data_IF_696963515709
#
_entry.id   IF_696963515709
#
_cell.length_a   1.000
_cell.length_b   1.000
_cell.length_c   1.000
_cell.angle_alpha   90.00
_cell.angle_beta   90.00
_cell.angle_gamma   90.00
#
_symmetry.space_group_name_H-M   'P 1'
#
loop_
_entity.id
_entity.type
_entity.pdbx_description
1 polymer ?
#
# COMPACT_ATOMS: atom_id res chain seq x y z
N UNK A 1 -12.24 -10.73 -1.91
CA UNK A 1 -11.27 -9.81 -2.59
C UNK A 1 -10.37 -9.09 -1.46
N UNK A 2 -10.74 -7.88 -0.93
CA UNK A 2 -9.77 -7.50 0.36
C UNK A 2 -8.69 -8.13 0.97
N UNK A 3 -9.34 -9.79 1.78
CA UNK A 3 -8.37 -10.43 1.99
C UNK A 3 -7.23 -11.35 1.68
N UNK A 4 -7.42 -11.25 0.17
CA UNK A 4 -6.75 -11.71 -0.70
C UNK A 4 -5.08 -10.67 -0.95
N UNK A 5 -5.36 -9.58 -1.10
CA UNK A 5 -4.45 -7.84 -1.34
C UNK A 5 -3.91 -8.11 0.10
N UNK A 6 -4.14 -8.46 0.89
CA UNK A 6 -3.41 -7.95 2.23
C UNK A 6 -2.62 -10.03 2.68
N UNK A 7 -2.98 -10.84 2.18
CA UNK A 7 -2.52 -12.08 2.19
C UNK A 7 -1.03 -12.04 1.64
N UNK A 8 -0.86 -11.57 0.42
CA UNK A 8 0.35 -11.45 -0.16
C UNK A 8 1.24 -10.61 0.39
N UNK A 9 2.68 -11.07 0.55
CA UNK A 9 3.77 -10.65 1.09
C UNK A 9 3.93 -9.19 0.20
N UNK A 10 4.97 -8.52 0.78
CA UNK A 10 5.02 -7.08 0.19
C UNK A 10 5.54 -7.52 -0.94
N UNK A 11 6.67 -8.39 -0.75
CA UNK A 11 7.61 -8.91 -1.86
C UNK A 11 6.79 -9.00 -3.17
N UNK A 12 5.92 -9.92 -2.82
CA UNK A 12 4.99 -10.22 -3.81
C UNK A 12 4.20 -9.47 -4.71
N UNK A 13 4.26 -8.04 -3.69
CA UNK A 13 3.41 -6.90 -4.44
C UNK A 13 4.61 -6.18 -4.88
N UNK A 14 5.06 -6.24 -4.33
CA UNK A 14 6.57 -5.69 -4.78
C UNK A 14 7.26 -6.18 -6.33
N UNK A 15 6.70 -7.00 -6.98
CA UNK A 15 7.21 -8.30 -7.76
C UNK A 15 6.19 -8.36 -9.04
N UNK A 16 4.90 -7.69 -8.61
CA UNK A 16 4.01 -7.77 -9.53
C UNK A 16 3.97 -6.51 -10.32
N UNK A 17 3.87 -5.95 -9.44
CA UNK A 17 3.77 -3.96 -9.46
C UNK A 17 5.23 -3.49 -10.19
N UNK A 18 6.24 -4.26 -9.98
CA UNK A 18 7.27 -3.61 -10.98
C UNK A 18 8.05 -4.31 -12.16
N UNK A 19 7.90 -5.84 -12.34
CA UNK A 19 7.85 -6.44 -13.29
C UNK A 19 6.41 -6.94 -14.06
N UNK A 20 5.74 -6.69 -13.89
CA UNK A 20 4.46 -6.93 -14.73
C UNK A 20 4.77 -6.03 -16.12
N UNK A 21 5.02 -4.39 -15.98
CA UNK A 21 4.94 -3.64 -17.16
C UNK A 21 6.21 -3.64 -17.29
N UNK A 22 6.93 -4.45 -17.16
CA UNK A 22 8.40 -4.88 -17.35
C UNK A 22 8.70 -5.77 -18.65
N UNK A 23 8.20 -7.06 -18.33
CA UNK A 23 7.98 -8.53 -18.71
C UNK A 23 6.95 -7.54 -19.94
N UNK A 24 5.37 -7.13 -19.69
CA UNK A 24 4.94 -7.28 -20.70
C UNK A 24 5.63 -6.52 -22.18
N UNK A 25 6.52 -5.04 -21.80
CA UNK A 25 7.05 -4.13 -22.46
C UNK A 25 8.20 -5.30 -23.99
N UNK A 26 8.78 -6.10 -23.19
CA UNK A 26 9.71 -7.04 -23.26
C UNK A 26 9.04 -8.28 -24.33
N UNK A 27 7.40 -8.63 -23.96
CA UNK A 27 7.01 -9.75 -24.94
C UNK A 27 6.20 -8.09 -25.99
N UNK A 28 5.81 -7.16 -25.65
CA UNK A 28 5.35 -6.49 -27.26
C UNK A 28 6.85 -5.84 -27.84
N UNK A 29 7.48 -5.66 -27.56
CA UNK A 29 9.13 -5.78 -28.27
C UNK A 29 9.14 -6.50 -29.23
N UNK A 30 9.12 -8.36 -28.66
CA UNK A 30 9.50 -9.31 -29.41
C UNK A 30 8.40 -9.35 -30.55
N UNK A 31 7.01 -8.99 -29.81
CA UNK A 31 5.91 -9.61 -30.40
C UNK A 31 6.04 -8.11 -31.71
N UNK A 32 6.00 -7.26 -31.80
CA UNK A 32 6.79 -6.19 -32.97
C UNK A 32 7.65 -6.51 -33.71
N UNK A 33 8.91 -7.53 -33.27
CA UNK A 33 10.42 -7.72 -33.98
C UNK A 33 9.60 -8.79 -34.64
N UNK A 34 8.38 -10.16 -34.44
CA UNK A 34 7.92 -10.96 -35.34
C UNK A 34 6.99 -10.21 -36.28
N UNK A 35 6.37 -9.42 -35.71
CA UNK A 35 5.52 -8.62 -36.86
C UNK A 35 6.15 -8.05 -37.84
N UNK A 36 7.15 -7.34 -37.57
CA UNK A 36 8.06 -6.60 -38.75
C UNK A 36 8.71 -8.07 -39.93
N UNK A 37 9.01 -9.35 -39.40
CA UNK A 37 9.56 -10.33 -40.23
C UNK A 37 8.48 -10.90 -40.81
N UNK A 38 7.02 -11.18 -40.37
CA UNK A 38 6.29 -11.60 -40.45
C UNK A 38 5.44 -11.16 -41.37
N UNK A 39 5.65 -9.55 -41.58
CA UNK A 39 4.17 -9.23 -42.23
C UNK A 39 3.13 -8.76 -41.42
N UNK A 40 2.70 -8.81 -40.24
CA UNK A 40 1.73 -9.20 -39.59
C UNK A 40 1.40 -7.95 -38.48
N UNK A 41 0.16 -7.36 -38.66
CA UNK A 41 0.09 -6.20 -37.93
C UNK A 41 -0.98 -6.48 -36.68
N UNK A 42 0.17 -6.32 -35.52
CA UNK A 42 -0.43 -6.78 -34.38
C UNK A 42 -0.40 -5.55 -33.72
N UNK A 43 -2.15 -5.12 -33.68
CA UNK A 43 -2.39 -3.66 -33.39
C UNK A 43 -2.84 -3.76 -31.61
N UNK A 44 -3.11 -4.82 -30.68
CA UNK A 44 -3.15 -4.95 -29.43
C UNK A 44 -2.19 -4.03 -28.54
N UNK A 45 -2.70 -3.12 -27.81
CA UNK A 45 -1.59 -2.50 -26.72
C UNK A 45 -1.43 -3.21 -25.49
N UNK A 46 -0.45 -3.80 -25.91
CA UNK A 46 -0.18 -4.86 -24.44
C UNK A 46 0.34 -3.98 -23.75
N UNK A 47 1.02 -3.21 -23.47
CA UNK A 47 1.30 -2.67 -22.50
C UNK A 47 0.88 -1.47 -21.65
N UNK A 48 -0.01 -1.15 -22.45
CA UNK A 48 -1.43 0.08 -21.85
C UNK A 48 -2.22 -1.17 -21.27
N UNK A 49 -2.25 -2.13 -21.47
CA UNK A 49 -3.58 -3.00 -20.96
C UNK A 49 -2.54 -3.54 -19.47
N UNK A 50 -1.40 -3.78 -19.26
CA UNK A 50 -0.42 -4.08 -18.64
C UNK A 50 -0.45 -3.01 -16.81
N UNK A 51 -0.79 -1.60 -17.84
CA UNK A 51 -0.75 -0.33 -16.80
C UNK A 51 -1.89 -0.05 -16.18
N UNK A 52 -2.71 -0.36 -17.50
CA UNK A 52 -4.77 -0.31 -16.99
C UNK A 52 -4.98 -1.44 -15.20
N UNK A 53 -4.22 -2.64 -15.51
CA UNK A 53 -4.23 -3.71 -14.50
C UNK A 53 -3.39 -3.46 -13.49
N UNK A 54 -2.70 -2.66 -13.37
CA UNK A 54 -1.37 -1.80 -12.21
C UNK A 54 -2.35 -1.06 -11.76
N UNK A 55 -2.96 -0.03 -12.49
CA UNK A 55 -3.62 1.16 -12.03
C UNK A 55 -4.71 0.74 -11.25
N UNK A 56 -5.26 -0.38 -11.71
CA UNK A 56 -6.46 -1.02 -11.12
C UNK A 56 -6.55 -1.55 -9.90
N UNK A 57 -5.06 -2.86 -9.68
CA UNK A 57 -4.52 -2.93 -8.25
C UNK A 57 -4.32 -1.84 -7.45
N UNK A 58 -3.81 -0.77 -7.89
CA UNK A 58 -3.47 0.32 -6.80
C UNK A 58 -4.47 0.89 -6.22
N UNK A 59 -5.52 1.41 -7.12
CA UNK A 59 -6.51 1.71 -6.60
C UNK A 59 -7.37 0.96 -6.03
N UNK A 60 -7.90 -0.21 -6.10
CA UNK A 60 -8.14 -1.27 -5.01
C UNK A 60 -7.36 -1.20 -3.68
N UNK A 61 -6.07 -1.19 -4.12
CA UNK A 61 -4.90 -0.96 -2.71
C UNK A 61 -5.34 0.05 -2.11
N UNK A 62 -5.34 1.37 -2.76
CA UNK A 62 -5.84 2.64 -1.67
C UNK A 62 -7.46 2.47 -1.15
N UNK A 63 -8.22 2.06 -2.40
CA UNK A 63 -9.46 1.82 -1.61
C UNK A 63 -9.70 1.04 -0.12
N UNK A 64 -8.69 -0.06 -0.10
CA UNK A 64 -9.09 -0.95 0.75
C UNK A 64 -8.35 0.03 2.28
N UNK A 65 -7.50 0.67 2.00
CA UNK A 65 -6.58 1.53 3.22
C UNK A 65 -7.85 2.64 3.57
N UNK A 66 -8.02 3.54 2.28
CA UNK A 66 -8.66 4.86 2.92
C UNK A 66 -10.13 4.77 3.06
N UNK A 67 -10.82 3.43 2.42
CA UNK A 67 -12.30 3.28 2.82
C UNK A 67 -12.69 2.08 4.02
N UNK A 68 -11.56 1.05 3.98
CA UNK A 68 -11.91 0.29 5.29
C UNK A 68 -11.30 0.10 5.89
N UNK A 69 -10.16 0.81 6.14
CA UNK A 69 -9.44 1.07 7.43
C UNK A 69 -10.13 1.81 8.19
N UNK A 70 -10.37 3.00 7.22
CA UNK A 70 -10.61 3.76 7.85
C UNK A 70 -12.01 3.92 8.82
N UNK A 71 -13.20 3.38 7.73
CA UNK A 71 -14.25 3.33 8.34
C UNK A 71 -14.84 2.00 9.91
N UNK A 72 -13.59 1.19 10.11
CA UNK A 72 -13.55 0.09 11.14
C UNK A 72 -12.98 0.82 12.27
N UNK A 73 -11.58 1.97 11.86
CA UNK A 73 -11.00 2.12 13.27
C UNK A 73 -10.66 4.09 12.78
N UNK A 74 -10.61 4.42 12.14
CA UNK A 74 -10.53 6.02 12.42
C UNK A 74 -11.41 6.81 12.17
N UNK A 75 -12.14 7.03 11.46
CA UNK A 75 -13.75 6.86 11.29
C UNK A 75 -13.59 9.01 10.37
N UNK A 76 -12.58 8.94 10.07
CA UNK A 76 -12.15 10.37 9.32
C UNK A 76 -13.43 10.54 8.07
N UNK A 77 -14.17 11.36 8.10
CA UNK A 77 -14.99 12.09 6.69
C UNK A 77 -14.93 11.83 5.34
N UNK A 78 -14.62 10.69 4.93
CA UNK A 78 -14.16 10.40 3.48
C UNK A 78 -15.44 10.70 2.35
N UNK A 79 -16.07 11.44 2.27
CA UNK A 79 -16.86 11.80 1.29
C UNK A 79 -16.14 12.49 -0.41
N UNK A 80 -15.26 13.51 0.02
CA UNK A 80 -14.34 14.33 -0.81
C UNK A 80 -13.68 13.03 -1.36
N UNK A 81 -12.73 12.23 -0.67
CA UNK A 81 -11.98 11.48 -0.81
C UNK A 81 -12.55 10.14 -1.91
N UNK A 82 -13.89 9.99 -1.59
CA UNK A 82 -14.63 9.34 -2.84
C UNK A 82 -14.77 9.42 -3.95
N UNK A 83 -15.29 10.87 -3.85
CA UNK A 83 -15.50 11.77 -5.30
C UNK A 83 -13.70 11.93 -6.14
N UNK A 84 -12.82 12.44 -5.64
CA UNK A 84 -11.72 12.25 -6.07
C UNK A 84 -11.26 10.83 -6.68
N UNK A 85 -11.77 10.05 -6.03
CA UNK A 85 -10.93 8.41 -6.08
C UNK A 85 -12.06 7.90 -7.61
N UNK A 86 -13.51 8.50 -7.43
CA UNK A 86 -14.17 8.15 -9.05
C UNK A 86 -13.78 8.62 -9.89
N UNK A 87 -13.69 10.06 -9.75
CA UNK A 87 -12.98 10.88 -10.75
C UNK A 87 -11.59 10.54 -11.45
N UNK A 88 -10.30 10.01 -10.67
CA UNK A 88 -9.38 10.25 -11.00
C UNK A 88 -9.59 8.52 -11.74
N UNK A 89 -10.60 7.82 -10.80
CA UNK A 89 -10.19 6.06 -11.85
C UNK A 89 -11.33 6.22 -12.86
N UNK A 90 -12.24 7.03 -13.20
CA UNK A 90 -13.00 6.99 -14.33
C UNK A 90 -12.14 7.59 -15.48
N UNK A 91 -10.88 8.61 -15.17
CA UNK A 91 -9.99 9.80 -16.39
C UNK A 91 -9.02 8.16 -16.81
N UNK A 92 -8.52 7.84 -15.64
CA UNK A 92 -7.21 5.86 -15.90
C UNK A 92 -8.52 5.21 -17.04
N UNK A 93 -9.72 4.82 -16.54
CA UNK A 93 -10.21 3.77 -17.35
C UNK A 93 -10.24 4.77 -19.13
N UNK A 94 -10.99 6.09 -19.08
CA UNK A 94 -11.07 6.37 -20.71
C UNK A 94 -9.83 6.82 -21.15
N UNK A 95 -8.68 7.12 -20.35
CA UNK A 95 -7.42 7.46 -21.13
C UNK A 95 -7.03 5.73 -21.70
N UNK A 96 -7.24 4.46 -20.74
CA UNK A 96 -7.43 3.30 -21.65
C UNK A 96 -7.87 3.22 -23.07
N UNK A 97 -9.42 3.57 -22.82
CA UNK A 97 -10.28 3.12 -23.83
C UNK A 97 -9.72 4.20 -25.08
N UNK A 98 -9.23 5.29 -24.51
CA UNK A 98 -8.88 5.93 -26.12
C UNK A 98 -7.54 5.38 -26.25
N UNK A 99 -6.76 4.54 -25.82
CA UNK A 99 -5.39 3.94 -25.98
C UNK A 99 -5.77 2.60 -26.75
N UNK A 100 -6.49 2.28 -26.72
CA UNK A 100 -7.26 0.79 -27.48
C UNK A 100 -7.51 0.79 -29.07
N UNK A 101 -6.69 2.42 -29.79
CA UNK A 101 -6.72 2.02 -31.03
C UNK A 101 -7.90 1.30 -31.21
N UNK A 102 -8.96 1.90 -31.18
CA UNK A 102 -10.82 1.73 -31.60
C UNK A 102 -10.84 2.48 -33.24
N UNK A 103 -11.04 1.67 -34.37
CA UNK A 103 -11.09 2.71 -35.28
C UNK A 103 -12.39 3.87 -34.91
N UNK A 104 -13.11 3.63 -33.97
CA UNK A 104 -14.49 5.00 -33.65
C UNK A 104 -13.42 6.35 -33.21
N UNK A 105 -12.35 6.17 -32.88
CA UNK A 105 -11.66 7.25 -32.15
C UNK A 105 -10.82 8.11 -33.27
N UNK A 106 -10.53 7.59 -34.75
CA UNK A 106 -9.89 7.91 -35.82
C UNK A 106 -10.30 8.97 -36.94
N UNK A 107 -12.09 10.16 -36.48
CA UNK A 107 -12.37 11.12 -37.07
C UNK A 107 -11.19 12.38 -37.00
N UNK A 108 -10.82 12.37 -37.68
CA UNK A 108 -9.80 13.82 -37.92
C UNK A 108 -10.87 15.07 -37.94
N UNK A 109 -11.46 15.51 -36.89
CA UNK A 109 -11.90 17.15 -36.67
C UNK A 109 -11.24 18.24 -37.08
N UNK A 110 -11.82 18.85 -38.18
CA UNK A 110 -10.81 19.93 -39.03
C UNK A 110 -11.62 20.84 -37.89
N UNK A 111 -10.75 21.78 -37.04
CA UNK A 111 -11.56 22.62 -36.34
C UNK A 111 -10.37 24.12 -36.47
N UNK A 112 -11.09 24.89 -36.27
CA UNK A 112 -10.55 26.43 -36.74
C UNK A 112 -8.99 26.87 -35.48
N UNK A 113 -8.41 27.76 -35.90
CA UNK A 113 -7.50 27.47 -35.04
C UNK A 113 -7.45 28.15 -33.68
N UNK A 114 -8.77 29.15 -33.75
CA UNK A 114 -9.22 29.51 -32.04
C UNK A 114 -10.02 28.30 -31.17
N UNK A 115 -10.46 27.52 -32.02
CA UNK A 115 -11.08 26.28 -31.38
C UNK A 115 -9.98 25.39 -30.93
N UNK A 116 -8.64 24.79 -31.41
CA UNK A 116 -7.99 24.42 -31.09
C UNK A 116 -7.98 24.81 -29.79
N UNK A 117 -6.82 26.05 -29.49
CA UNK A 117 -6.45 26.49 -28.61
C UNK A 117 -7.41 26.87 -27.53
N UNK A 118 -8.40 26.42 -27.85
CA UNK A 118 -9.51 26.42 -26.07
C UNK A 118 -9.55 25.05 -25.89
N UNK A 119 -9.76 23.87 -26.68
CA UNK A 119 -9.71 22.53 -26.76
C UNK A 119 -8.06 22.48 -25.83
N UNK A 120 -7.11 23.04 -26.26
CA UNK A 120 -5.70 22.51 -25.80
C UNK A 120 -5.87 23.35 -23.86
N UNK A 121 -6.16 24.36 -23.84
CA UNK A 121 -7.02 24.90 -22.25
C UNK A 121 -7.59 23.98 -21.68
N UNK A 122 -8.79 23.75 -22.12
CA UNK A 122 -9.86 22.99 -21.45
C UNK A 122 -9.22 21.12 -21.33
N UNK A 123 -7.86 20.67 -21.73
CA UNK A 123 -7.88 19.45 -21.60
C UNK A 123 -6.53 19.85 -20.52
N UNK A 124 -5.33 20.86 -20.73
CA UNK A 124 -4.35 21.05 -19.83
C UNK A 124 -5.38 21.18 -18.06
N UNK A 125 -6.50 22.11 -18.43
CA UNK A 125 -6.96 21.86 -17.08
C UNK A 125 -7.80 20.97 -16.77
N UNK A 126 -8.34 20.34 -17.09
CA UNK A 126 -8.75 18.87 -16.66
C UNK A 126 -7.48 17.91 -16.39
N UNK A 127 -6.64 18.21 -16.92
CA UNK A 127 -5.11 17.60 -17.12
C UNK A 127 -4.72 17.86 -14.74
N UNK A 128 -4.84 19.29 -14.70
CA UNK A 128 -4.88 19.92 -13.43
C UNK A 128 -5.21 19.04 -12.27
N UNK A 129 -6.93 19.14 -12.94
CA UNK A 129 -8.11 18.58 -11.91
C UNK A 129 -7.73 17.33 -11.72
N UNK A 130 -6.91 16.07 -12.64
CA UNK A 130 -6.41 14.44 -12.40
C UNK A 130 -5.80 14.99 -11.39
N UNK A 131 -4.57 15.45 -11.93
CA UNK A 131 -3.35 15.41 -10.92
C UNK A 131 -3.23 16.00 -9.50
N UNK A 132 -4.39 17.06 -9.30
CA UNK A 132 -4.61 17.12 -7.70
C UNK A 132 -5.49 16.40 -7.70
N UNK A 133 -6.61 15.65 -7.89
CA UNK A 133 -7.56 14.65 -7.30
C UNK A 133 -6.51 13.07 -6.91
N UNK A 134 -5.53 12.85 -8.03
CA UNK A 134 -4.56 12.19 -7.39
C UNK A 134 -3.84 12.40 -5.74
N UNK A 135 -3.42 13.50 -5.90
CA UNK A 135 -2.59 14.16 -5.18
C UNK A 135 -3.26 14.43 -3.99
N UNK A 136 -4.45 14.31 -3.76
CA UNK A 136 -5.90 14.45 -2.60
C UNK A 136 -6.13 13.16 -2.16
N UNK A 137 -5.85 11.79 -3.14
CA UNK A 137 -6.38 10.71 -2.99
C UNK A 137 -4.92 10.25 -2.11
N UNK A 138 -3.78 10.27 -2.30
CA UNK A 138 -2.71 10.44 -2.03
C UNK A 138 -2.45 10.82 -0.71
N UNK A 139 -2.41 12.23 -0.48
CA UNK A 139 -2.44 12.57 1.18
C UNK A 139 -3.62 11.97 2.12
N UNK A 140 -4.91 11.94 1.51
CA UNK A 140 -5.90 11.48 2.53
C UNK A 140 -5.49 9.73 2.58
N UNK A 141 -4.78 9.02 2.14
CA UNK A 141 -4.73 7.84 2.47
C UNK A 141 -3.52 8.03 3.12
N UNK A 142 -2.53 8.73 2.95
CA UNK A 142 -1.14 8.85 3.80
C UNK A 142 -1.75 9.07 5.39
N UNK A 143 -2.30 10.26 5.28
CA UNK A 143 -2.84 10.61 6.91
C UNK A 143 -3.88 9.19 7.70
N UNK A 144 -4.28 8.45 6.75
CA UNK A 144 -4.85 7.10 7.40
C UNK A 144 -4.08 6.09 7.65
N UNK A 145 -3.08 5.98 6.92
CA UNK A 145 -1.80 5.07 7.09
C UNK A 145 -0.73 5.56 8.46
N UNK A 146 -0.74 7.45 8.67
CA UNK A 146 0.26 7.90 9.65
C UNK A 146 -0.39 7.86 10.96
N UNK A 147 -2.06 7.40 10.79
CA UNK A 147 -2.50 6.84 12.11
C UNK A 147 -2.42 5.21 12.54
N UNK A 148 -2.06 4.52 12.15
CA UNK A 148 -1.60 3.48 12.71
C UNK A 148 -0.56 3.35 13.47
N UNK A 149 -1.00 3.08 14.83
CA UNK A 149 -0.19 3.01 16.14
C UNK A 149 0.77 2.06 15.35
N UNK A 150 2.08 1.56 15.75
CA UNK A 150 3.45 0.60 15.08
C UNK A 150 4.24 0.57 16.42
N UNK A 151 4.50 -0.69 16.90
CA UNK A 151 5.03 -0.49 18.30
C UNK A 151 6.66 -1.10 18.22
N UNK A 152 6.95 -1.17 16.23
CA UNK A 152 7.79 -1.83 15.91
C UNK A 152 9.47 -0.79 15.48
N UNK A 153 10.50 -1.04 16.16
CA UNK A 153 11.28 0.00 15.58
C UNK A 153 12.00 -0.52 14.49
N UNK A 154 11.80 -0.75 13.89
CA UNK A 154 12.38 -1.62 12.07
C UNK A 154 11.83 -0.78 11.27
N UNK A 155 9.90 0.40 11.82
CA UNK A 155 9.18 1.50 11.18
C UNK A 155 9.58 2.74 11.39
N UNK A 156 10.52 3.13 12.40
CA UNK A 156 10.77 4.27 13.06
C UNK A 156 10.67 5.50 11.74
N UNK A 157 11.84 5.54 10.29
CA UNK A 157 12.11 5.76 9.89
C UNK A 157 10.51 6.13 8.57
N UNK A 158 9.93 5.36 8.48
CA UNK A 158 8.88 5.36 7.96
C UNK A 158 7.51 6.23 8.54
N UNK A 159 7.53 6.28 10.05
CA UNK A 159 6.70 7.04 10.40
C UNK A 159 6.98 8.91 10.89
N UNK A 160 8.16 8.89 10.70
CA UNK A 160 9.08 9.84 10.24
C UNK A 160 9.05 10.93 8.56
N UNK A 161 8.85 9.57 7.38
CA UNK A 161 8.78 10.01 6.42
C UNK A 161 7.07 10.20 6.17
N UNK A 162 7.06 11.36 5.30
CA UNK A 162 5.29 11.63 4.67
C UNK A 162 4.73 11.10 3.90
N UNK A 163 4.18 9.49 4.23
CA UNK A 163 3.43 8.45 3.97
C UNK A 163 2.86 8.81 2.73
N UNK A 164 2.10 9.97 2.51
CA UNK A 164 1.72 10.39 1.25
C UNK A 164 2.75 10.22 -0.17
N UNK A 165 3.88 10.40 0.26
CA UNK A 165 5.15 10.87 -1.04
C UNK A 165 5.26 9.33 -1.56
N UNK A 166 5.54 8.44 -0.43
CA UNK A 166 5.39 6.86 -1.17
C UNK A 166 4.15 6.21 -1.56
N UNK A 167 3.39 7.08 -1.63
CA UNK A 167 1.98 6.52 -2.43
C UNK A 167 1.83 7.51 -3.27
N UNK A 168 2.63 8.91 -3.81
CA UNK A 168 2.77 9.31 -4.83
C UNK A 168 3.85 8.85 -5.79
N UNK A 169 4.93 8.36 -5.47
CA UNK A 169 5.90 7.87 -5.86
C UNK A 169 5.26 5.96 -6.22
N UNK A 170 4.21 5.71 -7.09
CA UNK A 170 3.87 4.69 -7.56
C UNK A 170 4.07 4.14 -8.44
N UNK A 171 5.01 2.74 -8.54
CA UNK A 171 4.57 1.87 -7.65
C UNK A 171 5.42 1.38 -6.63
N UNK A 172 6.57 2.15 -6.51
CA UNK A 172 8.46 1.89 -5.56
C UNK A 172 7.63 2.03 -3.91
N UNK A 173 6.96 2.85 -3.57
CA UNK A 173 6.58 3.56 -2.00
C UNK A 173 5.21 2.39 -1.74
N UNK A 174 4.57 1.24 -2.48
CA UNK A 174 3.67 0.59 -2.17
C UNK A 174 4.26 -0.44 -1.30
N UNK A 175 5.03 -1.31 -1.62
CA UNK A 175 5.76 -2.39 -0.99
C UNK A 175 6.00 -2.07 0.46
N UNK A 176 6.34 -0.41 0.21
CA UNK A 176 6.97 -0.57 1.47
C UNK A 176 6.05 -0.15 2.16
N UNK A 177 4.89 0.70 2.27
CA UNK A 177 4.25 0.68 2.91
C UNK A 177 2.74 -0.07 3.40
N UNK A 178 2.83 -1.33 2.45
CA UNK A 178 2.15 -2.40 2.60
C UNK A 178 2.60 -3.28 3.69
N UNK A 179 4.34 -3.48 4.02
CA UNK A 179 4.79 -3.94 4.87
C UNK A 179 4.17 -3.85 6.36
N UNK A 180 4.00 -2.50 6.36
CA UNK A 180 3.59 -1.44 7.24
C UNK A 180 2.19 -1.78 7.84
N UNK A 181 1.40 -2.19 6.65
CA UNK A 181 -0.12 -1.97 6.72
C UNK A 181 -0.05 -3.47 7.44
N UNK A 182 0.49 -4.31 6.90
CA UNK A 182 0.11 -6.34 6.93
C UNK A 182 0.57 -6.35 8.41
N UNK A 183 1.62 -6.08 9.00
CA UNK A 183 1.92 -5.49 10.48
C UNK A 183 0.95 -4.98 11.65
N UNK A 184 0.37 -4.01 11.05
CA UNK A 184 -0.79 -3.46 12.16
C UNK A 184 -1.79 -4.80 12.11
N UNK A 185 -2.49 -5.12 10.66
CA UNK A 185 -3.27 -5.96 10.73
C UNK A 185 -3.14 -7.41 11.25
N UNK A 186 -2.00 -8.28 11.43
CA UNK A 186 -1.46 -9.07 12.10
C UNK A 186 -1.55 -8.94 13.60
N UNK A 187 -1.59 -8.11 14.17
CA UNK A 187 -1.49 -7.24 15.46
C UNK A 187 -2.71 -7.30 15.95
N UNK A 188 -3.69 -6.73 15.36
CA UNK A 188 -4.96 -6.27 15.36
C UNK A 188 -5.82 -7.02 14.89
N UNK A 189 -5.57 -8.74 15.15
CA UNK A 189 -6.42 -9.47 14.68
C UNK A 189 -7.68 -9.24 13.48
N UNK A 190 -7.15 -8.41 11.94
CA UNK A 190 -8.81 -7.39 11.70
C UNK A 190 -8.73 -8.80 10.43
N UNK A 191 -7.33 -9.26 10.18
CA UNK A 191 -8.22 -10.89 8.86
C UNK A 191 -8.00 -12.38 9.26
N UNK A 192 -7.98 -12.44 10.74
CA UNK A 192 -7.80 -13.95 11.26
C UNK A 192 -9.50 -13.97 11.43
N UNK A 193 -10.15 -14.28 10.71
CA UNK A 193 -11.37 -15.39 10.94
C UNK A 193 -10.72 -16.57 10.52
N UNK A 194 -9.81 -16.92 11.10
CA UNK A 194 -9.18 -18.12 11.48
C UNK A 194 -9.43 -18.80 12.56
N UNK A 195 -9.79 -18.58 13.99
CA UNK A 195 -9.45 -19.62 14.62
C UNK A 195 -10.65 -20.81 14.34
N UNK A 196 -9.74 -21.90 13.77
CA UNK A 196 -10.37 -23.37 13.69
C UNK A 196 -11.00 -23.30 15.52
N UNK A 197 -12.25 -24.06 15.22
CA UNK A 197 -12.36 -24.10 17.04
C UNK A 197 -11.41 -25.72 17.35
N UNK A 198 -9.89 -25.06 17.27
CA UNK A 198 -9.50 -26.22 18.87
C UNK A 198 -9.70 -26.34 19.73
N UNK A 199 -10.83 -26.86 19.99
CA UNK A 199 -11.35 -27.10 21.44
C UNK A 199 -9.95 -27.62 22.06
N UNK A 200 -9.27 -27.04 23.13
CA UNK A 200 -8.57 -26.85 24.44
C UNK A 200 -8.48 -25.83 25.38
N UNK A 201 -9.40 -25.83 26.32
CA UNK A 201 -9.33 -24.98 27.25
C UNK A 201 -7.79 -24.58 28.00
N UNK A 202 -6.93 -23.36 27.90
CA UNK A 202 -5.81 -23.36 28.93
C UNK A 202 -6.42 -22.67 29.78
N UNK A 203 -6.13 -23.51 30.57
CA UNK A 203 -6.97 -23.22 32.19
C UNK A 203 -5.98 -22.03 32.71
N UNK A 204 -6.36 -20.95 32.58
CA UNK A 204 -5.77 -19.93 33.87
C UNK A 204 -6.67 -19.65 35.27
N UNK A 205 -6.07 -20.95 35.56
CA UNK A 205 -6.30 -20.93 37.08
C UNK A 205 -5.33 -20.56 37.68
N UNK A 206 -4.74 -19.39 38.27
CA UNK A 206 -3.76 -19.09 39.49
C UNK A 206 -4.07 -17.09 39.88
N UNK A 207 -5.23 -17.49 40.72
CA UNK A 207 -5.77 -16.39 41.75
C UNK A 207 -4.35 -15.53 42.23
N UNK A 208 -3.91 -14.29 42.23
CA UNK A 208 -3.25 -13.63 42.94
C UNK A 208 -2.82 -14.19 44.38
N UNK A 209 -1.56 -14.84 44.64
CA UNK A 209 -1.42 -15.07 45.68
C UNK A 209 -0.66 -13.58 46.33
N UNK A 210 -0.82 -12.77 47.18
CA UNK A 210 -0.73 -12.19 48.23
C UNK A 210 1.39 -12.46 48.79
N UNK A 211 1.78 -12.55 48.43
CA UNK A 211 3.08 -12.70 49.77
C UNK A 211 3.69 -11.64 50.10
N UNK A 212 3.84 -11.79 51.74
CA UNK A 212 4.43 -11.07 52.56
C UNK A 212 5.39 -9.83 52.31
N UNK A 213 5.39 -8.60 52.62
CA UNK A 213 6.80 -8.07 52.82
C UNK A 213 7.59 -8.26 54.06
N UNK A 214 7.77 -9.35 54.32
CA UNK A 214 8.71 -9.12 55.09
C UNK A 214 10.16 -10.31 55.08
N UNK A 215 10.27 -10.53 53.87
CA UNK A 215 11.44 -11.80 53.54
C UNK A 215 12.49 -11.25 52.68
N UNK A 216 12.77 -9.85 52.40
CA UNK A 216 13.52 -8.79 52.54
C UNK A 216 14.55 -8.37 53.07
N UNK A 217 14.30 -8.62 54.64
CA UNK A 217 15.12 -7.84 55.67
C UNK A 217 16.31 -9.15 56.01
N UNK A 218 15.90 -10.63 55.95
CA UNK A 218 16.81 -11.57 56.27
C UNK A 218 17.86 -12.28 55.21
N UNK A 219 17.75 -11.06 54.15
CA UNK A 219 18.84 -11.15 52.90
C UNK A 219 19.84 -10.71 53.09
N UNK A 220 20.21 -9.59 53.46
CA UNK A 220 21.01 -8.31 53.88
C UNK A 220 22.39 -8.40 54.82
N UNK A 221 21.99 -9.47 55.48
CA UNK A 221 22.49 -9.66 56.65
C UNK A 221 23.70 -10.50 56.98
N UNK A 222 23.80 -11.67 55.03
CA UNK A 222 24.52 -12.91 55.12
C UNK A 222 25.54 -12.66 53.86
N UNK A 223 25.95 -11.69 53.25
CA UNK A 223 26.62 -11.03 52.27
C UNK A 223 27.76 -10.38 52.54
N UNK A 224 27.32 -9.30 54.14
CA UNK A 224 28.75 -8.76 54.60
C UNK A 224 29.95 -9.60 55.33
N UNK A 225 30.02 -10.90 55.15
CA UNK A 225 30.91 -11.45 56.24
C UNK A 225 31.60 -12.71 55.50
N UNK A 226 31.76 -12.68 54.64
CA UNK A 226 32.81 -13.93 53.76
C UNK A 226 33.72 -13.65 53.12
N UNK A 227 34.07 -12.59 52.61
CA UNK A 227 34.53 -12.03 51.00
C UNK A 227 36.31 -11.02 51.53
N UNK A 228 36.48 -11.02 52.72
CA UNK A 228 37.67 -10.59 53.41
C UNK A 228 38.72 -11.79 54.15
N UNK A 229 39.40 -12.81 53.24
CA UNK A 229 40.19 -12.91 53.44
C UNK A 229 40.77 -14.38 52.81
N UNK A 230 41.63 -13.42 51.66
CA UNK A 230 42.40 -14.36 51.26
C UNK A 230 43.59 -13.48 49.71
N UNK A 231 44.17 -12.83 50.14
CA UNK A 231 45.33 -12.04 49.40
C UNK A 231 46.49 -11.45 50.93
N UNK A 232 47.29 -12.40 50.93
CA UNK A 232 48.54 -11.63 51.46
C UNK A 232 49.90 -12.42 51.07
N UNK A 233 51.08 -11.96 50.67
CA UNK A 233 52.02 -12.52 49.97
C UNK A 233 53.17 -12.69 50.90
N UNK A 234 53.81 -14.34 51.05
CA UNK A 234 55.34 -14.50 51.38
C UNK A 234 55.60 -15.53 51.49
#
# INVERSE_FOLDING_TARGET
>A
MIKLIFKLSSIQIGLLLFFMPFFVGILEGLISLISFFLNFDFNFPLFESALLIMHFLFLMWIWCIAVTINEKKIKIKNTLFKVCFLFYSTHRLLDFLLNLNLDIFKEGWFLDNKTIILIELLVLLYGVLVFASYIYIAVFTGKIISKIPINNSRFKFINDFPNFLLILVFPLGIPILHSKIQLFLKENELFYFTKSKNKYPVNFSKKPSKKNKNDVIANKEKIDKEDHTRFMPK
#
